data_IF_192940989129
#
_entry.id   IF_192940989129
#
_cell.length_a   1.000
_cell.length_b   1.000
_cell.length_c   1.000
_cell.angle_alpha   90.00
_cell.angle_beta   90.00
_cell.angle_gamma   90.00
#
_symmetry.space_group_name_H-M   'P 1'
#
loop_
_entity.id
_entity.type
_entity.pdbx_description
1 polymer ?
#
# COMPACT_ATOMS: atom_id res chain seq x y z
N UNK A 1 12.25 8.91 -16.90
CA UNK A 1 12.48 9.28 -15.29
C UNK A 1 12.02 10.06 -14.64
N UNK A 2 10.79 9.83 -13.67
CA UNK A 2 10.22 11.04 -13.14
C UNK A 2 10.57 11.22 -11.95
N UNK A 3 11.22 10.32 -11.19
CA UNK A 3 11.88 10.66 -9.89
C UNK A 3 13.07 9.08 -9.31
N UNK A 4 13.97 9.71 -8.64
CA UNK A 4 14.65 8.24 -8.08
C UNK A 4 14.29 8.70 -6.37
N UNK A 5 14.40 7.55 -5.70
CA UNK A 5 14.83 7.62 -4.65
C UNK A 5 15.66 6.34 -4.10
N UNK A 6 16.66 7.26 -3.07
CA UNK A 6 17.70 6.45 -2.27
C UNK A 6 17.30 6.15 -1.01
N UNK A 7 17.72 5.03 -0.33
CA UNK A 7 17.23 4.36 0.93
C UNK A 7 18.64 4.50 1.50
N UNK A 8 18.83 4.20 2.86
CA UNK A 8 20.25 4.36 3.67
C UNK A 8 20.19 2.51 3.73
N UNK A 9 21.20 2.12 3.63
CA UNK A 9 21.34 0.87 3.73
C UNK A 9 22.06 0.17 5.63
N UNK A 10 22.82 1.77 5.82
CA UNK A 10 22.78 1.35 7.13
C UNK A 10 22.15 2.27 8.63
N UNK A 11 22.49 2.60 9.91
CA UNK A 11 21.73 3.65 10.42
C UNK A 11 22.37 4.88 10.03
N UNK A 12 21.08 6.09 9.68
CA UNK A 12 20.96 7.33 9.23
C UNK A 12 20.10 8.50 9.95
N UNK A 13 20.46 9.22 9.99
CA UNK A 13 18.83 10.12 10.79
C UNK A 13 18.70 10.46 9.36
N UNK A 14 18.91 10.01 7.83
CA UNK A 14 18.36 10.89 6.90
C UNK A 14 18.09 9.07 6.77
N UNK A 15 16.81 8.43 6.37
CA UNK A 15 16.48 7.01 5.72
C UNK A 15 16.60 7.38 4.41
N UNK A 16 15.48 8.21 3.43
CA UNK A 16 15.37 8.28 2.46
C UNK A 16 15.51 9.69 2.30
N UNK A 17 15.98 9.65 0.73
CA UNK A 17 16.24 10.70 -0.31
C UNK A 17 15.55 10.65 -1.54
N UNK A 18 14.67 11.72 -1.69
CA UNK A 18 13.93 11.16 -2.96
C UNK A 18 14.28 12.57 -3.25
N UNK A 19 14.71 12.47 -5.43
CA UNK A 19 14.98 13.31 -5.96
C UNK A 19 13.76 13.76 -6.79
N UNK A 20 12.75 14.36 -7.07
CA UNK A 20 12.07 14.24 -8.37
C UNK A 20 12.53 15.45 -9.44
N UNK A 21 12.67 14.71 -10.81
CA UNK A 21 13.14 15.21 -11.69
C UNK A 21 11.97 16.10 -12.97
N UNK A 22 10.69 15.31 -12.82
CA UNK A 22 9.95 16.08 -13.33
C UNK A 22 9.01 16.53 -11.80
N UNK A 23 8.47 17.98 -11.76
CA UNK A 23 7.68 18.18 -10.36
C UNK A 23 6.42 17.69 -10.87
N UNK A 24 5.48 18.03 -12.11
CA UNK A 24 4.49 17.85 -12.97
C UNK A 24 3.94 16.48 -12.05
N UNK A 25 4.42 15.27 -12.47
CA UNK A 25 4.33 14.30 -12.19
C UNK A 25 4.22 13.78 -10.91
N UNK A 26 3.07 12.57 -10.65
CA UNK A 26 3.70 11.88 -9.67
C UNK A 26 3.81 10.94 -9.25
N UNK A 27 3.84 10.63 -7.71
CA UNK A 27 5.64 9.42 -7.69
C UNK A 27 5.34 8.50 -7.67
N UNK A 28 4.80 7.48 -8.74
CA UNK A 28 4.52 6.59 -8.91
C UNK A 28 5.38 5.52 -9.22
N UNK A 29 6.04 4.82 -8.42
CA UNK A 29 6.75 3.36 -8.90
C UNK A 29 6.40 2.46 -9.31
N UNK A 30 7.01 1.88 -10.01
CA UNK A 30 6.77 0.91 -10.95
C UNK A 30 5.64 0.98 -11.95
N UNK A 31 4.77 1.88 -12.10
CA UNK A 31 3.93 2.43 -13.40
C UNK A 31 4.02 1.91 -14.88
N UNK A 32 5.09 1.09 -14.94
CA UNK A 32 5.84 1.14 -16.32
C UNK A 32 5.43 -0.50 -16.28
N UNK A 33 5.48 -1.12 -15.25
CA UNK A 33 5.16 -2.55 -15.11
C UNK A 33 3.47 -3.14 -14.82
N UNK A 34 3.01 -1.92 -15.19
CA UNK A 34 1.48 -2.41 -14.90
C UNK A 34 0.32 -3.04 -15.97
N UNK A 35 -0.35 -3.94 -15.31
CA UNK A 35 -1.13 -4.53 -16.89
C UNK A 35 -2.90 -3.47 -16.10
N UNK A 36 -3.24 -2.99 -16.95
CA UNK A 36 -4.05 -2.14 -16.41
C UNK A 36 -5.65 -2.87 -16.51
N UNK A 37 -5.62 -4.18 -16.93
CA UNK A 37 -7.00 -4.78 -17.46
C UNK A 37 -7.05 -5.47 -16.10
N UNK A 38 -6.02 -5.79 -15.26
CA UNK A 38 -5.95 -6.50 -13.89
C UNK A 38 -6.21 -5.61 -12.63
N UNK A 39 -6.47 -6.45 -11.67
CA UNK A 39 -6.33 -5.61 -10.08
C UNK A 39 -4.93 -5.38 -9.64
N UNK A 40 -4.96 -3.57 -9.62
CA UNK A 40 -3.77 -3.03 -9.29
C UNK A 40 -3.65 -3.12 -7.84
N UNK A 41 -2.58 -3.13 -7.48
CA UNK A 41 -2.44 -2.75 -5.64
C UNK A 41 -1.34 -1.72 -5.19
N UNK A 42 -1.63 -1.24 -4.60
CA UNK A 42 -1.44 0.13 -4.20
C UNK A 42 -0.51 0.12 -2.85
N UNK A 43 0.81 0.78 -2.64
CA UNK A 43 1.60 0.42 -1.22
C UNK A 43 1.86 1.90 -1.68
N UNK A 44 2.63 2.12 -0.17
CA UNK A 44 3.16 2.88 0.47
C UNK A 44 4.67 2.80 0.27
N UNK A 45 5.28 1.91 0.02
CA UNK A 45 6.55 1.42 -0.02
C UNK A 45 7.40 0.65 -1.58
N UNK A 46 8.37 1.45 -2.29
CA UNK A 46 8.39 0.45 -3.39
C UNK A 46 8.40 -0.68 -3.23
N UNK A 47 9.50 -0.85 -1.96
CA UNK A 47 10.18 -2.29 -1.67
C UNK A 47 8.60 -3.69 -1.49
N UNK A 48 7.65 -2.72 -0.63
CA UNK A 48 6.67 -4.10 -0.34
C UNK A 48 5.59 -3.88 -1.83
N UNK A 49 6.06 -3.49 -2.95
CA UNK A 49 5.56 -3.38 -4.14
C UNK A 49 5.86 -4.41 -5.09
N UNK A 50 7.11 -4.67 -4.07
CA UNK A 50 7.72 -5.51 -5.54
C UNK A 50 7.47 -7.09 -5.22
N UNK A 51 6.68 -7.05 -3.99
CA UNK A 51 6.87 -8.51 -3.90
C UNK A 51 5.04 -8.98 -3.66
N UNK A 52 4.53 -7.69 -4.92
CA UNK A 52 3.39 -7.88 -4.97
C UNK A 52 3.43 -8.01 -6.32
N UNK A 53 2.17 -9.05 -6.95
CA UNK A 53 1.98 -9.02 -8.45
C UNK A 53 1.20 -8.07 -9.34
N UNK A 54 1.85 -6.81 -10.38
CA UNK A 54 0.78 -5.87 -10.53
C UNK A 54 0.36 -4.82 -10.00
N UNK A 55 1.52 -3.97 -9.30
CA UNK A 55 1.49 -3.38 -7.74
C UNK A 55 2.18 -2.07 -8.14
N UNK A 56 1.87 -0.89 -7.37
CA UNK A 56 2.41 0.16 -7.52
C UNK A 56 2.55 0.66 -6.45
N UNK A 57 3.69 1.72 -5.76
CA UNK A 57 3.84 2.40 -4.55
C UNK A 57 3.79 4.32 -4.92
N UNK A 58 2.93 4.78 -3.65
CA UNK A 58 2.53 6.14 -4.18
C UNK A 58 4.23 6.94 -3.36
N UNK A 59 5.12 5.45 -2.66
CA UNK A 59 6.05 6.93 -2.14
C UNK A 59 6.01 7.65 -0.98
N UNK A 60 4.34 7.97 -1.02
CA UNK A 60 3.79 8.71 0.41
C UNK A 60 2.77 8.05 1.05
N UNK A 61 1.75 8.48 2.06
CA UNK A 61 0.98 7.82 2.42
C UNK A 61 -0.39 8.30 2.09
N UNK A 62 -0.24 8.96 0.98
CA UNK A 62 -1.61 9.19 0.07
C UNK A 62 -1.93 7.98 -1.17
N UNK A 63 -2.02 6.75 -0.87
CA UNK A 63 -2.76 5.77 -1.94
C UNK A 63 -3.49 6.03 -2.73
N UNK A 64 -4.48 6.57 -2.53
CA UNK A 64 -5.39 7.45 -3.15
C UNK A 64 -5.24 8.15 -4.33
N UNK A 65 -4.20 8.35 -4.16
CA UNK A 65 -3.23 9.24 -5.62
C UNK A 65 -3.24 8.06 -7.00
N UNK A 66 -3.35 7.14 -6.84
CA UNK A 66 -2.97 6.24 -7.86
C UNK A 66 -4.29 6.07 -8.87
N UNK A 67 -5.65 6.88 -8.30
CA UNK A 67 -6.94 6.85 -9.30
C UNK A 67 -6.91 8.04 -9.91
N UNK A 68 -5.74 8.50 -10.02
CA UNK A 68 -5.51 9.61 -11.27
C UNK A 68 -4.84 9.10 -12.54
N UNK A 69 -4.40 7.76 -12.04
CA UNK A 69 -3.87 6.99 -13.44
C UNK A 69 -4.38 6.11 -13.71
N UNK A 70 -5.04 5.22 -13.04
CA UNK A 70 -6.09 3.98 -13.10
C UNK A 70 -7.01 4.20 -12.94
N UNK A 71 -7.77 3.08 -13.34
CA UNK A 71 -9.54 3.43 -12.62
C UNK A 71 -9.59 2.61 -11.75
N UNK A 72 -10.33 2.97 -10.71
CA UNK A 72 -10.45 3.09 -9.31
C UNK A 72 -11.43 1.92 -8.77
N UNK A 73 -12.00 1.18 -9.59
CA UNK A 73 -12.56 0.09 -10.10
C UNK A 73 -11.60 -1.13 -9.47
N UNK A 74 -10.43 -1.09 -10.21
CA UNK A 74 -9.71 -1.65 -10.43
C UNK A 74 -8.29 -1.91 -9.42
N UNK A 75 -8.37 -0.82 -8.47
CA UNK A 75 -7.26 -0.31 -7.35
C UNK A 75 -7.77 -0.82 -6.13
N UNK A 76 -6.50 -1.54 -5.30
CA UNK A 76 -6.93 -2.28 -3.99
C UNK A 76 -6.04 -1.23 -3.29
N UNK A 77 -5.87 -0.78 -2.22
CA UNK A 77 -5.56 0.04 -1.57
C UNK A 77 -4.39 -1.07 -0.22
N UNK A 78 -3.58 -1.27 -0.40
CA UNK A 78 -2.45 -2.02 1.16
C UNK A 78 -1.86 -0.94 1.70
N UNK A 79 -2.21 -0.72 2.59
CA UNK A 79 -1.42 0.61 3.75
C UNK A 79 -0.67 -0.89 4.85
N UNK A 80 -0.24 -0.32 5.51
CA UNK A 80 0.87 -0.21 6.64
C UNK A 80 -0.12 -1.20 7.80
N UNK A 81 0.18 -2.32 8.37
CA UNK A 81 -0.55 -2.71 9.38
C UNK A 81 -0.28 -1.95 10.77
N UNK A 82 -0.57 -0.96 10.85
CA UNK A 82 -0.18 -0.06 12.43
C UNK A 82 -1.49 0.30 12.64
N UNK A 83 -2.39 -0.72 13.49
CA UNK A 83 -3.60 -0.03 13.93
C UNK A 83 -3.77 0.76 14.77
N UNK A 84 -2.43 1.38 15.41
CA UNK A 84 -2.69 2.48 16.14
C UNK A 84 -1.78 3.74 15.80
N UNK A 85 -1.56 3.59 14.46
CA UNK A 85 -1.23 4.97 13.63
C UNK A 85 -2.46 5.86 13.54
N UNK A 86 -2.68 6.98 13.59
CA UNK A 86 -3.27 7.63 13.54
C UNK A 86 -4.05 8.28 12.09
N UNK A 87 -2.54 8.41 11.76
CA UNK A 87 -2.37 8.66 10.14
C UNK A 87 -2.49 7.93 9.29
N UNK A 88 -2.55 6.76 9.72
CA UNK A 88 -3.06 5.64 8.76
C UNK A 88 -4.46 4.90 8.78
N UNK A 89 -5.06 5.43 10.30
CA UNK A 89 -6.69 4.91 10.36
C UNK A 89 -6.97 5.92 9.73
N UNK A 90 -6.79 7.25 9.90
CA UNK A 90 -7.42 8.35 9.14
C UNK A 90 -7.69 8.26 7.79
N UNK A 91 -6.51 7.53 7.04
CA UNK A 91 -6.52 7.36 5.44
C UNK A 91 -7.45 6.32 5.22
N UNK A 92 -7.30 5.22 5.81
CA UNK A 92 -8.00 3.66 5.53
C UNK A 92 -9.25 4.29 5.90
N UNK A 93 -10.08 4.77 6.95
CA UNK A 93 -11.34 5.59 7.33
C UNK A 93 -11.75 6.44 6.23
N UNK A 94 -11.12 7.54 5.55
CA UNK A 94 -11.46 8.35 4.20
C UNK A 94 -11.45 6.87 2.96
N UNK A 95 -10.26 6.50 2.73
CA UNK A 95 -10.77 5.32 1.52
C UNK A 95 -11.71 4.79 1.26
N UNK A 96 -12.17 4.24 2.67
CA UNK A 96 -13.59 3.24 2.77
C UNK A 96 -14.69 4.16 2.52
N UNK A 97 -14.88 5.11 2.95
CA UNK A 97 -15.97 6.55 3.18
C UNK A 97 -16.04 7.16 1.48
N UNK A 98 -14.72 6.65 0.77
CA UNK A 98 -14.86 6.88 -0.54
C UNK A 98 -15.09 5.93 -1.78
N UNK A 99 -15.72 4.60 -0.93
CA UNK A 99 -15.64 3.39 -1.26
C UNK A 99 -14.21 2.70 -2.60
N UNK A 100 -13.50 2.79 -1.75
CA UNK A 100 -11.95 2.14 -2.50
C UNK A 100 -12.34 0.63 -1.99
N UNK A 101 -11.69 -0.39 -2.93
CA UNK A 101 -10.79 -1.73 -1.98
C UNK A 101 -9.78 -1.42 -1.24
N UNK A 102 -9.76 -2.35 -0.34
CA UNK A 102 -8.94 -1.98 0.60
C UNK A 102 -8.89 -3.13 1.85
N UNK A 103 -7.29 -3.36 2.30
CA UNK A 103 -7.12 -4.69 2.62
C UNK A 103 -6.88 -4.40 4.22
N UNK A 104 -7.83 -4.59 5.09
CA UNK A 104 -7.94 -4.69 6.49
C UNK A 104 -7.05 -6.27 7.02
N UNK A 105 -6.01 -6.08 7.72
CA UNK A 105 -5.31 -6.76 7.81
C UNK A 105 -5.50 -7.69 8.87
N UNK A 106 -5.60 -9.23 8.97
CA UNK A 106 -6.53 -9.94 9.57
C UNK A 106 -5.41 -10.34 11.09
N UNK A 107 -5.78 -10.29 12.71
CA UNK A 107 -5.57 -10.07 13.74
C UNK A 107 -4.07 -11.19 13.51
N UNK A 108 -4.01 -12.33 13.32
CA UNK A 108 -3.15 -13.38 13.07
C UNK A 108 -1.81 -12.65 12.49
N UNK A 109 -1.85 -11.61 11.49
CA UNK A 109 -1.14 -10.99 10.76
C UNK A 109 0.00 -9.90 12.13
N UNK A 110 1.21 -9.81 12.49
CA UNK A 110 1.52 -9.25 13.43
C UNK A 110 2.72 -7.94 12.88
N UNK A 111 3.20 -8.59 11.87
CA UNK A 111 4.08 -7.66 10.33
C UNK A 111 3.57 -6.56 10.40
N UNK A 112 4.52 -5.66 10.32
CA UNK A 112 4.04 -4.06 10.63
C UNK A 112 3.91 -4.17 8.77
N UNK A 113 4.54 -4.49 7.89
CA UNK A 113 4.55 -3.96 6.33
C UNK A 113 4.65 -5.39 5.42
N UNK A 114 4.30 -5.87 4.63
CA UNK A 114 4.99 -6.56 3.51
C UNK A 114 6.63 -7.13 3.77
N UNK A 115 7.33 -5.88 3.52
CA UNK A 115 8.91 -6.46 3.54
C UNK A 115 9.21 -7.04 4.77
N UNK A 116 8.63 -6.63 6.16
CA UNK A 116 8.43 -7.33 7.23
C UNK A 116 7.80 -9.16 7.69
N UNK A 117 7.11 -8.90 6.61
CA UNK A 117 6.38 -10.38 6.02
C UNK A 117 7.32 -11.44 5.76
N UNK A 118 7.98 -10.79 4.53
CA UNK A 118 8.94 -11.48 4.16
C UNK A 118 10.32 -11.89 4.89
N UNK A 119 10.73 -11.18 5.58
CA UNK A 119 11.79 -11.19 6.41
C UNK A 119 11.73 -12.21 7.46
N UNK A 120 10.00 -12.64 7.79
CA UNK A 120 9.74 -13.66 8.64
C UNK A 120 8.88 -14.97 8.17
N UNK A 121 9.51 -14.82 6.45
CA UNK A 121 9.32 -16.11 6.08
C UNK A 121 8.25 -16.64 5.03
N UNK A 122 7.22 -15.26 4.77
CA UNK A 122 6.37 -15.32 4.11
C UNK A 122 7.12 -15.42 2.56
N UNK A 123 6.01 -16.60 1.91
CA UNK A 123 6.16 -16.29 0.69
C UNK A 123 5.19 -15.27 0.11
N UNK A 124 5.78 -14.46 -1.44
CA UNK A 124 4.98 -13.71 -1.94
C UNK A 124 3.92 -14.48 -2.28
N UNK A 125 3.53 -15.57 -2.79
CA UNK A 125 2.19 -16.07 -3.22
C UNK A 125 1.09 -16.42 -1.36
N UNK A 126 1.81 -16.63 -0.64
CA UNK A 126 1.26 -16.81 0.89
C UNK A 126 0.38 -14.72 1.26
N UNK A 127 1.65 -13.73 1.01
CA UNK A 127 1.18 -12.87 1.06
C UNK A 127 -0.19 -12.32 -0.01
N UNK A 128 0.19 -12.77 -1.25
CA UNK A 128 -0.40 -12.48 -2.10
C UNK A 128 -2.27 -12.82 -1.54
N UNK A 129 -2.33 -14.42 -1.09
CA UNK A 129 -3.52 -14.72 -1.38
C UNK A 129 -4.26 -14.23 0.27
N UNK A 130 -3.13 -13.88 1.52
CA UNK A 130 -3.66 -13.04 2.33
C UNK A 130 -4.15 -11.67 2.18
N UNK A 131 -3.78 -11.00 0.75
CA UNK A 131 -4.19 -9.84 0.77
C UNK A 131 -5.36 -9.94 -0.63
N UNK A 132 -5.50 -10.90 -1.02
CA UNK A 132 -6.50 -11.36 -2.05
C UNK A 132 -8.05 -11.65 -0.68
N UNK A 133 -8.00 -12.62 0.23
CA UNK A 133 -9.09 -12.77 0.90
C UNK A 133 -9.42 -11.31 2.07
N UNK A 134 -8.43 -10.66 2.53
CA UNK A 134 -8.58 -9.53 3.35
C UNK A 134 -9.16 -8.18 2.64
N UNK A 135 -9.11 -8.20 1.30
CA UNK A 135 -10.08 -7.30 0.15
C UNK A 135 -11.15 -7.20 0.62
N UNK A 136 -11.63 -5.82 0.94
CA UNK A 136 -12.92 -5.34 1.56
C UNK A 136 -13.14 -4.20 0.93
N UNK A 137 -14.90 -4.11 0.81
CA UNK A 137 -15.14 -2.34 0.27
C UNK A 137 -16.64 -2.09 0.91
N UNK A 138 -16.97 -1.14 0.85
CA UNK A 138 -17.99 -0.77 1.59
C UNK A 138 -18.58 -1.57 3.15
N UNK A 139 -19.69 -1.48 3.10
CA UNK A 139 -20.05 -1.59 4.70
C UNK A 139 -19.20 -2.87 5.50
N UNK A 140 -18.99 -3.57 4.21
CA UNK A 140 -18.09 -4.87 5.13
C UNK A 140 -16.53 -4.31 5.39
N UNK A 141 -16.06 -3.03 4.47
CA UNK A 141 -14.75 -2.88 5.13
C UNK A 141 -15.09 -1.72 6.00
N UNK A 142 -16.10 -1.23 6.64
CA UNK A 142 -16.29 -0.11 7.66
C UNK A 142 -16.34 -1.24 8.91
N UNK A 143 -17.06 -2.94 8.70
CA UNK A 143 -17.10 -3.45 9.95
C UNK A 143 -15.72 -4.20 10.27
N UNK A 144 -15.18 -4.85 8.98
CA UNK A 144 -13.79 -5.17 9.72
C UNK A 144 -12.62 -4.01 9.91
N UNK A 145 -12.78 -2.78 9.25
CA UNK A 145 -12.19 -1.88 9.65
C UNK A 145 -11.92 -1.19 11.49
N UNK A 146 -13.66 -1.14 11.78
CA UNK A 146 -13.59 -0.99 13.43
C UNK A 146 -12.95 -2.32 14.00
N UNK A 147 -12.99 -3.28 14.10
CA UNK A 147 -12.35 -3.84 14.67
C UNK A 147 -11.04 -4.37 14.59
N UNK A 148 -10.30 -3.67 13.25
CA UNK A 148 -9.09 -4.00 13.18
C UNK A 148 -8.05 -2.54 13.57
N UNK A 149 -9.03 -1.36 14.09
CA UNK A 149 -8.10 0.10 14.27
C UNK A 149 -8.16 0.10 15.91
N UNK A 150 -7.42 0.44 16.81
CA UNK A 150 -6.84 0.45 18.30
C UNK A 150 -6.47 1.76 18.93
N UNK A 151 -7.25 2.49 17.90
CA UNK A 151 -7.67 3.99 18.23
C UNK A 151 -8.76 4.81 17.89
#
# INVERSE_FOLDING_TARGET
>A
LVAFQGRALGESKLRYITVKIDRDNHKLYGIDRINTEETIYVTEGPIDSMFLENAVATADSNLMAASRHFDKSKIVLVYDNEPRNKDIVKQMEKAIDEHYQIVIWPEMIVEKDINDMVLNGFSPDEIQDIISRFTFVNLRAKMEFINWKKV
#
